data_IF_696129842539
#
_entry.id   IF_696129842539
#
_cell.length_a   1.000
_cell.length_b   1.000
_cell.length_c   1.000
_cell.angle_alpha   90.00
_cell.angle_beta   90.00
_cell.angle_gamma   90.00
#
_symmetry.space_group_name_H-M   'P 1'
#
loop_
_entity.id
_entity.type
_entity.pdbx_description
1 polymer ?
#
# COMPACT_ATOMS: atom_id res chain seq x y z
N UNK A 1 10.09 6.31 -25.45
CA UNK A 1 8.41 5.65 -25.01
C UNK A 1 8.11 4.95 -24.02
N UNK A 2 8.42 5.55 -22.66
CA UNK A 2 8.20 5.27 -21.43
C UNK A 2 7.17 6.43 -21.26
N UNK A 3 7.27 7.87 -21.08
CA UNK A 3 6.08 8.58 -20.79
C UNK A 3 4.55 8.17 -21.15
N UNK A 4 4.81 7.61 -22.07
CA UNK A 4 3.77 7.42 -23.25
C UNK A 4 2.45 6.48 -22.33
N UNK A 5 3.47 5.84 -21.39
CA UNK A 5 2.59 4.56 -21.36
C UNK A 5 2.53 5.05 -19.50
N UNK A 6 3.17 5.73 -19.03
CA UNK A 6 3.23 6.26 -17.77
C UNK A 6 1.53 7.21 -17.86
N UNK A 7 1.37 8.31 -19.18
CA UNK A 7 0.18 8.75 -19.26
C UNK A 7 -1.06 7.65 -19.36
N UNK A 8 -1.18 7.11 -19.30
CA UNK A 8 -2.07 5.96 -19.51
C UNK A 8 -2.83 4.93 -18.66
N UNK A 9 -1.44 5.45 -17.49
CA UNK A 9 -1.63 4.13 -16.33
C UNK A 9 -2.79 5.03 -15.21
N UNK A 10 -2.92 6.34 -15.52
CA UNK A 10 -4.28 6.41 -14.18
C UNK A 10 -5.63 5.66 -14.74
N UNK A 11 -5.71 6.12 -15.87
CA UNK A 11 -6.69 5.64 -16.51
C UNK A 11 -7.29 3.90 -16.52
N UNK A 12 -5.95 3.31 -16.30
CA UNK A 12 -6.35 1.50 -17.05
C UNK A 12 -6.22 1.31 -15.43
N UNK A 13 -5.94 2.39 -14.15
CA UNK A 13 -5.55 1.16 -12.27
C UNK A 13 -6.92 1.76 -11.90
N UNK A 14 -7.62 0.43 -11.44
CA UNK A 14 -8.65 0.33 -10.84
C UNK A 14 -8.63 0.52 -9.71
N UNK A 15 -9.54 1.10 -8.72
CA UNK A 15 -8.59 2.02 -7.13
C UNK A 15 -8.09 0.37 -6.32
N UNK A 16 -8.79 -0.94 -6.67
CA UNK A 16 -8.30 -1.98 -6.23
C UNK A 16 -6.87 -2.26 -6.61
N UNK A 17 -6.02 -2.31 -7.66
CA UNK A 17 -4.81 -2.52 -8.05
C UNK A 17 -4.20 -1.50 -7.64
N UNK A 18 -4.79 -0.12 -7.15
CA UNK A 18 -3.72 0.59 -6.36
C UNK A 18 -3.56 0.17 -4.85
N UNK A 19 -5.03 -0.43 -4.42
CA UNK A 19 -3.99 -0.95 -2.90
C UNK A 19 -3.68 -2.07 -2.98
N UNK A 20 -3.71 -3.01 -3.71
CA UNK A 20 -2.75 -3.79 -3.89
C UNK A 20 -1.55 -3.46 -4.11
N UNK A 21 -0.83 -2.48 -5.13
CA UNK A 21 0.20 -2.21 -4.74
C UNK A 21 1.16 -1.10 -3.96
N UNK A 22 0.02 -0.25 -2.93
CA UNK A 22 0.21 0.57 -2.05
C UNK A 22 0.68 -0.79 -0.87
N UNK A 23 0.30 -2.24 -0.18
CA UNK A 23 0.14 -2.33 0.81
C UNK A 23 2.23 -3.25 0.60
N UNK A 24 2.49 -3.55 -0.67
CA UNK A 24 4.24 -3.94 -0.18
C UNK A 24 4.52 -3.18 0.03
N UNK A 25 4.41 -1.38 -0.37
CA UNK A 25 5.44 -0.50 -0.52
C UNK A 25 5.09 -0.02 1.05
N UNK A 26 3.75 -0.23 1.28
CA UNK A 26 3.77 0.19 3.17
C UNK A 26 4.35 -0.94 4.02
N UNK A 27 4.42 -1.58 3.68
CA UNK A 27 5.36 -2.92 4.62
C UNK A 27 6.45 -2.28 4.53
N UNK A 28 7.26 -2.48 3.12
CA UNK A 28 8.59 -2.43 2.79
C UNK A 28 9.10 -1.30 3.65
N UNK A 29 8.33 0.30 3.35
CA UNK A 29 8.64 1.80 4.21
C UNK A 29 8.25 0.90 5.65
N UNK A 30 7.80 0.39 5.97
CA UNK A 30 6.93 0.63 7.39
C UNK A 30 8.17 -0.32 8.19
N UNK A 31 8.58 -0.93 7.52
CA UNK A 31 9.51 -2.04 7.91
C UNK A 31 10.75 -1.66 7.96
N UNK A 32 11.01 -0.90 6.88
CA UNK A 32 12.78 -0.01 6.93
C UNK A 32 12.60 1.07 8.70
N UNK A 33 11.46 1.49 8.23
CA UNK A 33 11.49 2.90 9.43
C UNK A 33 11.39 2.13 10.63
N UNK A 34 10.96 1.13 10.89
CA UNK A 34 10.60 0.58 12.22
C UNK A 34 11.96 -0.06 12.75
N UNK A 35 12.63 -0.88 11.44
CA UNK A 35 13.73 -1.56 12.01
C UNK A 35 15.11 -0.57 12.50
N UNK A 36 14.63 1.10 11.51
CA UNK A 36 15.58 2.23 11.96
C UNK A 36 15.57 2.85 13.37
N UNK A 37 14.07 2.67 13.41
CA UNK A 37 13.73 3.08 15.18
C UNK A 37 14.00 2.49 16.19
N UNK A 38 13.90 1.11 16.13
CA UNK A 38 13.48 0.15 17.11
C UNK A 38 14.88 -0.72 17.26
N UNK A 39 15.63 -1.32 16.44
CA UNK A 39 16.31 -2.15 16.23
C UNK A 39 15.98 -3.69 17.07
N UNK A 40 15.00 -4.18 16.41
CA UNK A 40 14.00 -5.27 17.04
C UNK A 40 13.17 -5.17 15.93
N UNK A 41 13.66 -6.37 15.39
CA UNK A 41 12.46 -7.27 14.46
C UNK A 41 11.03 -7.41 15.00
N UNK A 42 10.70 -7.97 15.58
CA UNK A 42 9.24 -7.32 16.68
C UNK A 42 8.57 -6.11 15.93
N UNK A 43 9.33 -5.30 16.14
CA UNK A 43 8.77 -3.61 16.71
C UNK A 43 8.89 -3.43 15.21
N UNK A 44 9.73 -4.04 13.94
CA UNK A 44 9.40 -3.12 12.78
C UNK A 44 8.34 -3.99 12.15
N UNK A 45 8.41 -5.57 12.41
CA UNK A 45 7.43 -6.03 11.70
C UNK A 45 5.98 -5.77 12.31
N UNK A 46 5.82 -4.78 13.26
CA UNK A 46 4.54 -4.44 13.68
C UNK A 46 3.44 -2.89 13.16
N UNK A 47 5.07 -2.42 12.87
CA UNK A 47 4.86 -1.18 12.06
C UNK A 47 4.40 -1.17 10.54
N UNK A 48 5.25 -2.25 10.54
CA UNK A 48 4.91 -2.79 8.92
C UNK A 48 3.60 -3.29 8.65
N UNK A 49 2.91 -4.07 9.48
CA UNK A 49 1.70 -4.83 9.20
C UNK A 49 0.56 -3.80 9.67
N UNK A 50 0.94 -2.66 10.34
CA UNK A 50 -0.11 -1.52 10.67
C UNK A 50 -0.56 -0.56 9.56
N UNK A 51 1.02 -0.27 8.89
CA UNK A 51 0.95 0.72 7.57
C UNK A 51 0.11 -0.34 6.76
N UNK A 52 0.33 -1.53 6.77
CA UNK A 52 -0.35 -1.98 5.41
C UNK A 52 -1.60 -2.26 5.58
N UNK A 53 -2.14 -2.07 6.81
CA UNK A 53 -3.58 -2.33 7.06
C UNK A 53 -4.49 -1.01 7.25
N UNK A 54 -3.75 0.24 6.61
CA UNK A 54 -4.24 1.22 6.05
C UNK A 54 -5.11 1.81 5.21
N UNK A 55 -4.56 0.88 3.41
CA UNK A 55 -5.50 0.87 2.64
C UNK A 55 -6.63 -0.63 2.53
N UNK A 56 -6.13 -1.03 3.10
CA UNK A 56 -7.35 -2.41 3.54
C UNK A 56 -8.83 -1.60 4.80
N UNK A 57 -8.60 -0.85 5.73
CA UNK A 57 -9.82 -0.30 6.22
C UNK A 57 -10.22 0.95 4.81
N UNK A 58 -9.24 1.51 4.23
CA UNK A 58 -9.86 2.69 3.48
C UNK A 58 -11.01 1.84 2.34
N UNK A 59 -9.77 0.70 1.80
CA UNK A 59 -10.86 0.05 0.47
C UNK A 59 -12.03 -1.12 1.09
N UNK A 60 -12.09 -1.02 2.45
CA UNK A 60 -13.42 -2.13 3.56
C UNK A 60 -14.45 -1.52 3.70
N UNK A 61 -14.64 -0.16 4.16
CA UNK A 61 -15.06 0.63 4.91
C UNK A 61 -15.59 2.11 4.22
N UNK A 62 -14.62 3.02 3.84
CA UNK A 62 -14.74 4.09 3.14
C UNK A 62 -15.25 4.32 1.85
N UNK A 63 -14.37 3.25 1.22
CA UNK A 63 -14.46 3.05 -0.54
C UNK A 63 -14.73 1.64 -1.05
N UNK A 64 -15.76 0.87 -0.78
CA UNK A 64 -15.83 -0.33 -0.84
C UNK A 64 -15.97 -0.98 -2.64
N UNK A 65 -15.53 -2.13 -2.74
CA UNK A 65 -15.67 -2.23 -4.02
C UNK A 65 -17.20 -2.48 -5.03
N UNK A 66 -17.60 -1.52 -5.60
CA UNK A 66 -18.71 -1.77 -6.18
C UNK A 66 -19.23 -2.89 -7.21
N UNK A 67 -20.03 -3.70 -6.97
CA UNK A 67 -20.60 -4.59 -7.81
C UNK A 67 -21.73 -4.13 -8.91
N UNK A 68 -21.06 -3.94 -9.58
CA UNK A 68 -21.99 -3.48 -11.45
C UNK A 68 -22.41 -4.78 -11.81
#
# INVERSE_FOLDING_TARGET
MVEDRVAGLPERLSRADLILACMPLLFAGGYALGTAAFDAWPAATAVAALAGCLPMVDGLFRNPPRVE
#
